data_IF_473270048410
#
_entry.id   IF_473270048410
#
_cell.length_a   1.000
_cell.length_b   1.000
_cell.length_c   1.000
_cell.angle_alpha   90.00
_cell.angle_beta   90.00
_cell.angle_gamma   90.00
#
_symmetry.space_group_name_H-M   'P 1'
#
loop_
_entity.id
_entity.type
_entity.pdbx_description
1 polymer ?
#
# COMPACT_ATOMS: atom_id res chain seq x y z
N UNK A 1 -16.73 -0.93 8.81
CA UNK A 1 -16.20 -0.48 7.60
C UNK A 1 -15.72 1.38 7.91
N UNK A 2 -14.56 1.74 7.79
CA UNK A 2 -14.09 2.67 7.92
C UNK A 2 -13.41 3.24 6.86
N UNK A 3 -12.95 4.83 6.60
CA UNK A 3 -11.92 4.55 5.42
C UNK A 3 -10.51 5.17 6.10
N UNK A 4 -9.65 4.23 5.69
CA UNK A 4 -7.95 4.64 5.81
C UNK A 4 -7.22 5.36 5.11
N UNK A 5 -6.86 6.03 5.38
CA UNK A 5 -5.07 6.70 4.60
C UNK A 5 -4.09 5.77 4.78
N UNK A 6 -3.60 4.93 3.68
CA UNK A 6 -2.38 4.00 3.30
C UNK A 6 -1.31 4.56 3.45
N UNK A 7 -0.33 5.58 3.57
CA UNK A 7 0.96 5.49 2.60
C UNK A 7 2.08 4.82 2.95
N UNK A 8 2.53 4.22 1.99
CA UNK A 8 3.57 3.51 1.58
C UNK A 8 4.77 3.73 0.73
N UNK A 9 6.03 3.07 0.64
CA UNK A 9 6.90 3.27 -0.54
C UNK A 9 6.72 1.78 -1.25
N UNK A 10 7.03 1.43 -2.39
CA UNK A 10 7.14 0.30 -3.07
C UNK A 10 8.74 0.18 -4.47
N UNK A 11 9.14 -0.57 -4.49
CA UNK A 11 10.20 -0.86 -5.34
C UNK A 11 10.01 -2.04 -6.06
N UNK A 12 10.93 -2.26 -7.24
CA UNK A 12 10.14 -3.65 -8.00
C UNK A 12 11.85 -4.42 -7.53
N UNK A 13 12.61 -4.29 -6.81
CA UNK A 13 14.05 -4.91 -6.57
C UNK A 13 14.65 -4.02 -6.07
N UNK A 14 15.66 -4.63 -5.61
CA UNK A 14 17.22 -4.08 -4.47
C UNK A 14 17.32 -2.51 -5.35
N UNK A 15 17.79 -2.91 -6.67
CA UNK A 15 18.54 -1.86 -7.67
C UNK A 15 17.31 -1.11 -7.43
N UNK A 16 16.44 -0.69 -7.95
CA UNK A 16 15.59 0.07 -7.82
C UNK A 16 15.22 1.32 -6.62
N UNK A 17 15.33 2.36 -7.05
CA UNK A 17 14.92 3.68 -5.97
C UNK A 17 12.82 3.28 -5.42
N UNK A 18 13.35 4.05 -4.26
CA UNK A 18 11.74 3.55 -3.13
C UNK A 18 10.69 4.61 -4.05
N UNK A 19 9.31 4.38 -4.95
CA UNK A 19 8.56 4.97 -4.83
C UNK A 19 7.29 5.67 -3.72
N UNK A 20 7.78 6.47 -3.39
CA UNK A 20 6.54 6.88 -2.29
C UNK A 20 4.88 6.64 -2.77
N UNK A 21 3.91 6.56 -2.33
CA UNK A 21 2.68 6.75 -2.93
C UNK A 21 1.37 6.76 -1.37
N UNK A 22 0.17 7.22 -1.84
CA UNK A 22 -0.62 7.18 -1.07
C UNK A 22 -1.84 6.51 -1.46
N UNK A 23 -2.81 5.96 -0.67
CA UNK A 23 -3.73 5.16 -1.29
C UNK A 23 -5.15 5.26 -0.11
N UNK A 24 -6.23 5.38 -0.54
CA UNK A 24 -7.57 5.53 0.24
C UNK A 24 -8.26 3.83 0.54
N UNK A 25 -8.20 3.49 1.54
CA UNK A 25 -8.80 2.56 1.15
C UNK A 25 -9.99 2.67 2.27
N UNK A 26 -11.50 1.51 2.05
CA UNK A 26 -12.20 0.95 3.13
C UNK A 26 -12.01 -0.67 3.39
N UNK A 27 -11.83 -0.09 4.63
CA UNK A 27 -11.57 -1.42 5.97
C UNK A 27 -12.31 -1.20 6.96
N UNK A 28 -12.06 -2.68 7.79
CA UNK A 28 -12.89 -2.53 9.47
C UNK A 28 -11.60 -2.24 10.18
N UNK A 29 -10.39 -2.87 9.45
CA UNK A 29 -8.91 -2.49 10.08
C UNK A 29 -7.67 -1.96 9.96
N UNK A 30 -6.85 -1.42 10.12
CA UNK A 30 -5.54 -1.04 10.23
C UNK A 30 -5.32 -1.67 9.08
N UNK A 31 -4.77 -3.06 10.24
CA UNK A 31 -4.11 -4.25 9.31
C UNK A 31 -4.98 -4.70 7.79
N UNK A 32 -6.15 -4.48 7.83
CA UNK A 32 -6.80 -4.94 6.19
C UNK A 32 -6.75 -3.96 5.21
N UNK A 33 -6.76 -2.24 5.71
CA UNK A 33 -6.55 -1.32 5.39
C UNK A 33 -4.81 -1.61 4.53
N UNK A 34 -3.71 -1.62 5.41
CA UNK A 34 -2.65 -2.43 4.46
C UNK A 34 -2.57 -3.11 3.67
N UNK A 35 -2.99 -4.29 3.87
CA UNK A 35 -3.26 -5.59 3.04
C UNK A 35 -4.03 -5.05 1.71
N UNK A 36 -5.09 -4.57 1.79
CA UNK A 36 -5.55 -3.59 0.87
C UNK A 36 -5.16 -3.08 -0.18
N UNK A 37 -4.40 -1.69 0.33
CA UNK A 37 -3.33 -1.18 -0.14
C UNK A 37 -2.87 -1.55 -1.40
N UNK A 38 -1.69 -2.75 -0.51
CA UNK A 38 -0.62 -3.79 -1.26
C UNK A 38 -1.18 -4.52 -2.44
N UNK A 39 -2.47 -5.17 -2.08
CA UNK A 39 -3.13 -5.97 -3.41
C UNK A 39 -3.49 -5.32 -4.71
N UNK A 40 -4.19 -4.21 -4.72
CA UNK A 40 -4.32 -2.95 -5.31
C UNK A 40 -3.48 -2.55 -5.85
N UNK A 41 -2.25 -2.18 -5.22
CA UNK A 41 -1.06 -1.78 -5.91
C UNK A 41 -0.34 -2.30 -6.65
N UNK A 42 0.04 -4.24 -6.71
CA UNK A 42 0.22 -5.24 -7.07
C UNK A 42 -0.50 -5.50 -8.38
N UNK A 43 -1.94 -5.11 -8.40
CA UNK A 43 -2.71 -5.43 -9.16
C UNK A 43 -2.63 -4.09 -10.10
N UNK A 44 -3.00 -3.33 -9.81
CA UNK A 44 -2.83 -2.01 -11.03
C UNK A 44 -1.37 -1.38 -11.37
N UNK A 45 0.01 -2.32 -10.75
CA UNK A 45 1.29 -2.23 -11.79
C UNK A 45 1.35 -3.56 -11.92
N UNK A 46 0.68 -4.73 -12.45
CA UNK A 46 0.53 -5.82 -12.78
C UNK A 46 2.10 -6.60 -12.13
N UNK A 47 2.17 -6.42 -11.03
CA UNK A 47 3.59 -6.26 -10.77
C UNK A 47 3.70 -7.28 -9.01
N UNK A 48 3.00 -8.74 -8.76
CA UNK A 48 3.10 -9.14 -7.52
C UNK A 48 3.86 -9.28 -6.70
N UNK A 49 5.17 -9.26 -6.94
CA UNK A 49 6.39 -9.30 -6.20
C UNK A 49 6.93 -8.09 -5.93
N UNK A 50 6.24 -6.96 -5.94
CA UNK A 50 6.95 -5.35 -5.59
C UNK A 50 6.68 -5.40 -4.22
N UNK A 51 7.92 -4.84 -4.20
CA UNK A 51 8.65 -4.63 -2.43
C UNK A 51 7.79 -3.59 -2.48
N UNK A 52 6.87 -3.84 -1.06
CA UNK A 52 6.53 -3.02 -0.71
C UNK A 52 6.17 -2.17 0.67
N UNK A 53 6.70 -1.15 1.33
CA UNK A 53 6.65 -1.12 3.20
C UNK A 53 6.24 0.24 3.13
N UNK A 54 4.84 -0.08 4.43
CA UNK A 54 3.80 0.62 5.03
C UNK A 54 4.80 1.82 5.99
N UNK A 55 4.96 2.68 5.53
CA UNK A 55 5.19 4.19 6.32
C UNK A 55 4.26 4.26 7.78
N UNK A 56 2.92 4.52 7.50
CA UNK A 56 1.56 5.16 7.74
C UNK A 56 0.23 4.49 7.28
N UNK A 57 -0.64 4.29 8.30
CA UNK A 57 -1.91 4.07 8.30
C UNK A 57 -3.23 5.24 9.33
N UNK A 58 -3.81 5.89 8.86
CA UNK A 58 -4.70 6.58 9.24
C UNK A 58 -6.13 6.54 8.89
N UNK A 59 -6.64 6.59 9.87
CA UNK A 59 -8.35 6.31 9.87
C UNK A 59 -8.53 8.13 9.48
N UNK A 60 -9.86 7.78 8.33
CA UNK A 60 -9.99 8.96 8.40
C UNK A 60 -11.55 8.90 8.09
#
# INVERSE_FOLDING_TARGET
MKNYKVIYRHRLDSANGWTKEERKVKANSKAEAAEKAIEQLRKSLGQPNRIVEILSVEEI
#
